data_IF_453450213804
#
_entry.id   IF_453450213804
#
_cell.length_a   1.000
_cell.length_b   1.000
_cell.length_c   1.000
_cell.angle_alpha   90.00
_cell.angle_beta   90.00
_cell.angle_gamma   90.00
#
_symmetry.space_group_name_H-M   'P 1'
#
loop_
_entity.id
_entity.type
_entity.pdbx_description
1 polymer ?
#
# COMPACT_ATOMS: atom_id res chain seq x y z
N UNK A 1 22.11 -10.05 10.43
CA UNK A 1 21.65 -10.28 10.55
C UNK A 1 21.11 -10.62 10.33
N UNK A 2 21.60 -10.85 11.22
CA UNK A 2 20.77 -11.34 11.18
C UNK A 2 20.97 -12.05 11.04
N UNK A 3 21.72 -12.56 11.18
CA UNK A 3 22.52 -13.32 11.21
C UNK A 3 22.43 -13.52 11.62
N UNK A 4 22.47 -14.09 11.88
CA UNK A 4 23.49 -14.53 11.49
C UNK A 4 23.97 -14.61 10.94
N UNK A 5 25.02 -15.37 11.12
CA UNK A 5 25.42 -15.16 9.93
C UNK A 5 24.25 -15.41 9.40
N UNK A 6 24.29 -15.66 9.21
CA UNK A 6 22.64 -15.85 9.33
C UNK A 6 21.81 -15.21 10.15
N UNK A 7 22.11 -15.31 10.97
CA UNK A 7 20.93 -13.90 11.62
C UNK A 7 21.11 -12.47 11.15
N UNK A 8 21.91 -11.59 10.17
CA UNK A 8 21.77 -10.88 9.33
C UNK A 8 20.70 -11.18 8.33
N UNK A 9 20.83 -12.21 7.78
CA UNK A 9 19.79 -12.63 6.86
C UNK A 9 18.38 -12.22 7.00
N UNK A 10 18.28 -13.70 8.59
CA UNK A 10 17.09 -13.60 9.53
C UNK A 10 16.18 -12.17 10.22
N UNK A 11 17.67 -11.20 9.94
CA UNK A 11 16.92 -10.11 10.71
C UNK A 11 16.21 -8.92 9.10
N UNK A 12 17.14 -9.41 8.36
CA UNK A 12 16.90 -8.34 7.45
C UNK A 12 15.37 -8.77 6.69
N UNK A 13 15.07 -10.39 6.86
CA UNK A 13 13.85 -10.19 6.46
C UNK A 13 12.66 -9.99 7.37
N UNK A 14 12.95 -9.99 8.70
CA UNK A 14 12.06 -9.69 9.41
C UNK A 14 11.93 -8.08 9.58
N UNK A 15 12.74 -7.10 9.16
CA UNK A 15 12.60 -5.59 8.95
C UNK A 15 12.57 -5.25 7.24
N UNK A 16 12.32 -6.59 6.56
CA UNK A 16 11.37 -6.37 5.08
C UNK A 16 12.74 -5.28 4.31
N UNK A 17 13.75 -5.35 4.68
CA UNK A 17 14.65 -5.04 3.57
C UNK A 17 14.59 -5.24 2.48
N UNK A 18 14.46 -6.93 2.45
CA UNK A 18 14.08 -7.88 1.19
C UNK A 18 13.11 -7.54 0.58
N UNK A 19 12.10 -6.89 0.80
CA UNK A 19 10.53 -7.06 0.90
C UNK A 19 10.34 -5.61 0.05
N UNK A 20 11.58 -4.74 0.08
CA UNK A 20 11.73 -2.96 -0.68
C UNK A 20 11.13 -3.69 -2.21
N UNK A 21 10.59 -3.11 -3.55
CA UNK A 21 10.35 -3.15 -4.61
C UNK A 21 10.40 -1.84 -4.98
N UNK A 22 11.14 -1.91 -6.43
CA UNK A 22 11.02 -0.50 -7.04
C UNK A 22 10.20 -0.88 -8.76
N UNK A 23 9.74 -1.82 -9.07
CA UNK A 23 9.36 -2.49 -9.91
C UNK A 23 7.94 -1.62 -9.55
N UNK A 24 6.81 -1.95 -8.56
CA UNK A 24 5.66 -1.99 -8.37
C UNK A 24 5.41 -0.21 -8.07
N UNK A 25 6.63 0.38 -7.49
CA UNK A 25 7.09 1.33 -7.59
C UNK A 25 6.54 2.53 -8.93
N UNK A 26 7.67 2.01 -9.61
CA UNK A 26 7.71 2.56 -10.73
C UNK A 26 6.50 2.51 -11.99
N UNK A 27 5.79 1.38 -11.25
CA UNK A 27 4.59 1.12 -12.30
C UNK A 27 4.10 2.22 -11.78
N UNK A 28 3.40 2.44 -10.73
CA UNK A 28 2.50 3.07 -10.04
C UNK A 28 2.81 4.98 -10.07
N UNK A 29 4.42 5.15 -10.31
CA UNK A 29 4.45 6.54 -10.57
C UNK A 29 4.14 6.75 -12.05
N UNK A 30 4.38 5.71 -12.86
CA UNK A 30 4.16 5.87 -14.29
C UNK A 30 2.37 6.22 -14.80
N UNK A 31 1.42 6.37 -13.58
CA UNK A 31 0.49 6.84 -13.89
C UNK A 31 -0.14 7.54 -13.58
N UNK A 32 0.60 8.66 -13.41
CA UNK A 32 0.54 10.21 -13.10
C UNK A 32 -0.44 11.49 -14.21
N UNK A 33 -1.37 12.03 -13.52
CA UNK A 33 -2.03 12.45 -14.60
C UNK A 33 -3.62 11.91 -14.23
N UNK A 34 -4.00 10.50 -13.83
CA UNK A 34 -5.21 9.74 -13.83
C UNK A 34 -6.10 10.50 -13.17
N UNK A 35 -7.36 10.50 -13.25
CA UNK A 35 -8.34 11.07 -12.70
C UNK A 35 -9.75 10.50 -13.08
N UNK A 36 -10.53 9.86 -11.70
CA UNK A 36 -11.75 9.16 -11.67
C UNK A 36 -11.72 7.63 -12.19
N UNK A 37 -10.23 7.37 -12.16
CA UNK A 37 -9.64 5.84 -12.01
C UNK A 37 -10.40 4.86 -12.83
N UNK A 38 -10.86 5.07 -14.04
CA UNK A 38 -11.50 4.51 -15.00
C UNK A 38 -10.61 2.89 -15.56
N UNK A 39 -9.38 3.72 -15.51
CA UNK A 39 -8.00 1.88 -15.97
C UNK A 39 -8.34 0.91 -15.12
N UNK A 40 -8.57 1.68 -13.56
CA UNK A 40 -8.16 0.39 -12.43
C UNK A 40 -9.50 -0.01 -12.09
N UNK A 41 -10.59 0.63 -12.18
CA UNK A 41 -12.08 0.13 -11.52
C UNK A 41 -12.64 -0.68 -12.79
N UNK A 42 -12.58 -0.70 -13.71
CA UNK A 42 -13.04 -1.27 -14.49
C UNK A 42 -11.94 -2.01 -15.34
N UNK A 43 -10.63 -2.63 -14.96
CA UNK A 43 -10.32 -3.68 -14.80
C UNK A 43 -10.68 -4.76 -14.12
N UNK A 44 -10.38 -3.88 -12.45
CA UNK A 44 -11.17 -4.63 -11.84
C UNK A 44 -12.49 -5.66 -11.58
N UNK A 45 -13.42 -4.99 -12.39
CA UNK A 45 -14.64 -5.72 -12.94
C UNK A 45 -15.69 -4.81 -12.88
N UNK A 46 -15.62 -3.38 -12.23
CA UNK A 46 -16.55 -2.77 -12.08
C UNK A 46 -17.36 -1.97 -13.07
N UNK A 47 -18.41 -1.87 -13.42
CA UNK A 47 -18.94 -1.87 -14.55
C UNK A 47 -19.69 0.15 -14.37
N UNK A 48 -19.11 1.25 -13.47
CA UNK A 48 -19.31 2.45 -13.07
C UNK A 48 -18.09 2.56 -11.97
N UNK A 49 -17.73 4.06 -11.88
CA UNK A 49 -16.61 4.76 -10.81
C UNK A 49 -17.41 4.08 -9.58
N UNK A 50 -16.25 3.54 -8.88
CA UNK A 50 -16.09 3.19 -7.44
C UNK A 50 -15.52 3.74 -6.53
N UNK A 51 -15.08 3.56 -5.05
CA UNK A 51 -13.37 4.19 -4.40
C UNK A 51 -12.49 3.10 -5.18
N UNK A 52 -11.50 3.95 -5.92
CA UNK A 52 -10.76 3.33 -6.60
C UNK A 52 -9.05 3.03 -5.78
N UNK A 53 -9.11 3.59 -4.74
CA UNK A 53 -7.55 3.49 -4.17
C UNK A 53 -6.97 1.92 -4.35
N UNK A 54 -8.30 0.84 -3.47
CA UNK A 54 -7.57 -0.71 -3.92
C UNK A 54 -7.01 -0.88 -5.12
N UNK A 55 -8.44 -0.55 -5.83
CA UNK A 55 -8.30 -1.41 -7.60
C UNK A 55 -7.03 -0.57 -7.93
N UNK A 56 -6.69 1.08 -7.84
CA UNK A 56 -5.09 1.24 -8.36
C UNK A 56 -4.06 0.48 -7.91
N UNK A 57 -4.26 0.14 -6.26
CA UNK A 57 -2.78 -0.82 -5.75
C UNK A 57 -3.15 -2.01 -6.53
N UNK A 58 -4.54 -2.85 -6.58
CA UNK A 58 -3.87 -3.73 -7.28
C UNK A 58 -3.80 -3.92 -8.96
N UNK A 59 -4.25 -3.19 -9.49
CA UNK A 59 -3.56 -2.63 -10.80
C UNK A 59 -2.43 -2.47 -10.98
N UNK A 60 -1.27 -2.39 -9.77
CA UNK A 60 0.08 -1.97 -9.95
C UNK A 60 0.52 -2.78 -10.10
N UNK A 61 0.40 -3.91 -8.91
CA UNK A 61 0.24 -5.34 -8.69
C UNK A 61 0.38 -6.14 -9.87
N UNK A 62 -0.64 -6.32 -10.49
CA UNK A 62 -1.24 -7.09 -11.37
C UNK A 62 -0.30 -6.33 -12.63
N UNK A 63 0.21 -5.53 -12.82
CA UNK A 63 1.10 -5.33 -13.95
C UNK A 63 2.46 -5.50 -13.87
N UNK A 64 2.87 -6.04 -12.41
CA UNK A 64 4.14 -6.69 -12.12
C UNK A 64 3.79 -8.51 -12.30
N UNK A 65 2.70 -8.88 -12.43
CA UNK A 65 2.68 -10.18 -12.10
C UNK A 65 2.59 -10.44 -10.55
N UNK A 66 2.39 -9.79 -9.65
CA UNK A 66 2.30 -10.08 -8.19
C UNK A 66 0.72 -10.55 -7.79
N UNK A 67 -0.03 -10.34 -8.74
CA UNK A 67 -1.30 -11.13 -8.23
C UNK A 67 -1.72 -12.39 -8.58
N UNK A 68 -0.91 -13.11 -9.93
CA UNK A 68 -1.14 -14.43 -10.14
C UNK A 68 0.35 -15.18 -9.06
N UNK A 69 1.30 -14.20 -8.67
CA UNK A 69 2.00 -15.15 -7.59
C UNK A 69 1.87 -15.20 -6.63
N UNK A 70 0.49 -14.72 -5.97
CA UNK A 70 0.00 -14.40 -4.93
C UNK A 70 0.75 -13.44 -4.03
N UNK A 71 1.42 -12.78 -4.86
CA UNK A 71 2.54 -11.44 -3.47
C UNK A 71 1.56 -10.44 -3.34
N UNK A 72 1.28 -9.78 -3.89
CA UNK A 72 -0.07 -8.93 -3.11
C UNK A 72 -1.58 -9.14 -3.85
N UNK A 73 -2.29 -9.17 -3.26
CA UNK A 73 -3.92 -9.55 -3.24
C UNK A 73 -4.45 -8.71 -4.07
N UNK A 74 -5.44 -9.27 -4.41
CA UNK A 74 -6.22 -8.34 -5.38
C UNK A 74 -7.43 -7.99 -4.67
N UNK A 75 -7.35 -6.55 -4.25
CA UNK A 75 -8.63 -6.63 -3.49
C UNK A 75 -8.98 -5.18 -3.38
N UNK A 76 -10.26 -4.48 -3.16
CA UNK A 76 -11.29 -3.62 -4.23
C UNK A 76 -11.46 -3.13 -2.39
N UNK A 77 -11.68 -3.58 -1.36
CA UNK A 77 -11.64 -3.20 -0.34
C UNK A 77 -11.17 -3.17 0.58
N UNK A 78 -10.17 -1.47 1.08
CA UNK A 78 -8.95 -1.77 2.39
C UNK A 78 -9.13 -2.54 3.16
N UNK A 79 -10.29 -3.10 4.30
CA UNK A 79 -10.66 -3.78 4.93
C UNK A 79 -10.09 -5.39 4.69
N UNK A 80 -10.29 -5.61 3.51
CA UNK A 80 -9.99 -7.09 3.03
C UNK A 80 -8.45 -7.13 2.43
N UNK A 81 -7.97 -5.84 1.86
CA UNK A 81 -6.47 -5.60 1.85
C UNK A 81 -5.64 -6.37 3.15
N UNK A 82 -6.05 -5.21 4.51
CA UNK A 82 -6.01 -5.39 5.87
C UNK A 82 -5.79 -6.93 5.61
N UNK A 83 -6.50 -7.79 5.95
CA UNK A 83 -6.91 -8.52 6.77
C UNK A 83 -6.16 -9.85 5.50
N UNK A 84 -6.05 -9.49 4.57
CA UNK A 84 -5.08 -10.95 3.67
C UNK A 84 -3.85 -10.47 4.18
N UNK A 85 -3.12 -9.38 4.60
CA UNK A 85 -1.82 -8.96 4.93
C UNK A 85 -1.55 -9.93 6.70
N UNK A 86 -2.49 -9.17 7.18
CA UNK A 86 -2.80 -10.42 8.74
C UNK A 86 -2.75 -11.43 9.09
N UNK A 87 -3.33 -12.30 7.99
CA UNK A 87 -3.40 -13.80 7.91
C UNK A 87 -2.25 -14.62 7.38
N UNK A 88 -1.27 -14.05 6.99
CA UNK A 88 -0.05 -14.34 6.73
C UNK A 88 0.99 -13.36 7.55
N UNK A 89 0.61 -12.97 7.82
CA UNK A 89 1.98 -12.40 8.91
C UNK A 89 2.65 -12.04 8.29
N UNK A 90 2.04 -10.51 7.18
CA UNK A 90 2.42 -9.64 6.62
C UNK A 90 2.05 -8.25 6.83
N UNK A 91 2.23 -8.28 8.39
CA UNK A 91 1.73 -6.49 8.29
C UNK A 91 2.54 -6.08 9.60
N UNK A 92 3.11 -4.79 9.79
CA UNK A 92 3.66 -4.22 10.52
C UNK A 92 2.38 -2.61 11.12
N UNK A 93 2.71 -2.45 12.08
CA UNK A 93 2.13 -1.39 12.28
C UNK A 93 2.04 0.10 12.53
N UNK A 94 1.43 0.87 12.28
CA UNK A 94 1.48 2.05 11.38
C UNK A 94 2.69 2.92 11.82
N UNK A 95 3.07 3.02 13.30
CA UNK A 95 4.35 3.15 14.02
C UNK A 95 5.78 3.06 12.79
N UNK A 96 5.95 2.12 12.22
CA UNK A 96 6.97 1.46 12.07
C UNK A 96 7.46 2.39 10.85
N UNK A 97 8.67 2.53 10.40
CA UNK A 97 9.34 2.89 9.10
C UNK A 97 9.29 1.49 8.27
N UNK A 98 8.27 2.72 7.06
CA UNK A 98 8.40 1.38 6.01
C UNK A 98 9.40 1.53 4.40
N UNK A 99 9.39 0.67 3.91
CA UNK A 99 10.43 0.81 2.72
C UNK A 99 9.27 0.52 1.52
N UNK A 100 10.24 1.10 0.56
CA UNK A 100 9.52 1.28 -1.06
C UNK A 100 8.89 -0.08 -1.53
N UNK A 101 7.63 -0.26 -1.99
CA UNK A 101 6.84 -1.30 -2.56
C UNK A 101 6.09 -1.66 -0.66
N UNK A 102 5.91 -1.35 -0.16
CA UNK A 102 4.97 -1.81 1.24
C UNK A 102 4.15 -0.81 0.94
N UNK A 103 2.62 -1.87 1.08
CA UNK A 103 1.36 -1.07 1.31
C UNK A 103 0.90 -0.47 2.15
N UNK A 104 0.48 0.64 2.09
CA UNK A 104 0.05 1.33 3.40
C UNK A 104 -1.25 1.37 3.27
N UNK A 105 -2.15 1.25 4.78
CA UNK A 105 -3.23 1.88 4.72
C UNK A 105 -3.26 2.44 5.74
N UNK A 106 -4.82 3.38 5.17
CA UNK A 106 -5.24 4.50 6.82
C UNK A 106 -6.35 4.46 7.16
N UNK A 107 -6.51 4.77 8.30
CA UNK A 107 -7.76 5.03 9.21
C UNK A 107 -8.01 6.24 9.16
N UNK A 108 -8.75 7.26 8.76
CA UNK A 108 -8.65 8.59 8.21
C UNK A 108 -10.08 8.71 10.04
N UNK A 109 -9.56 10.23 10.02
CA UNK A 109 -10.29 11.15 11.16
C UNK A 109 -11.01 11.77 10.72
N UNK A 110 -12.19 11.55 10.38
CA UNK A 110 -13.21 12.68 9.95
C UNK A 110 -12.37 13.26 8.46
N UNK A 111 -12.52 12.63 7.55
CA UNK A 111 -12.20 13.25 6.30
C UNK A 111 -12.96 12.40 5.08
N UNK A 112 -13.59 13.49 4.23
CA UNK A 112 -14.23 12.83 2.85
C UNK A 112 -15.68 12.48 3.75
N UNK A 113 -15.62 11.15 3.22
CA UNK A 113 -17.08 10.39 4.09
C UNK A 113 -16.55 9.79 4.62
N UNK A 114 -15.57 9.45 5.65
CA UNK A 114 -14.62 8.53 6.47
C UNK A 114 -15.74 9.53 7.68
N UNK A 115 -15.69 8.23 8.80
CA UNK A 115 -15.81 8.72 10.07
C UNK A 115 -15.12 8.87 11.19
N UNK A 116 -14.66 9.34 12.40
CA UNK A 116 -13.98 9.25 13.50
C UNK A 116 -13.00 7.67 13.05
N UNK A 117 -12.11 7.87 13.41
CA UNK A 117 -11.07 6.36 13.20
C UNK A 117 -11.95 5.55 14.37
N UNK A 118 -11.92 3.85 13.35
CA UNK A 118 -13.05 2.83 13.96
C UNK A 118 -12.05 1.70 14.08
N UNK A 119 -10.81 1.53 13.66
CA UNK A 119 -10.10 0.79 13.63
C UNK A 119 -9.64 -0.13 12.35
N UNK A 120 -10.75 0.35 11.07
CA UNK A 120 -10.63 -0.04 10.03
C UNK A 120 -10.44 0.64 8.84
N UNK A 121 -9.51 0.01 7.82
CA UNK A 121 -8.96 0.83 6.71
C UNK A 121 -9.81 1.52 5.48
N UNK A 122 -9.72 2.78 5.86
CA UNK A 122 -10.42 3.47 4.61
C UNK A 122 -9.60 3.97 3.53
N UNK A 123 -8.52 4.09 3.22
CA UNK A 123 -7.86 4.46 2.27
C UNK A 123 -6.56 3.46 2.26
N UNK A 124 -5.73 3.25 0.95
CA UNK A 124 -4.58 2.76 0.76
C UNK A 124 -4.03 3.15 -0.40
N UNK A 125 -2.31 2.60 -0.74
CA UNK A 125 -1.54 3.24 -1.24
C UNK A 125 -0.40 2.31 -1.65
N UNK A 126 0.52 3.19 -1.91
CA UNK A 126 2.05 2.10 -2.18
C UNK A 126 3.16 2.99 -2.04
N UNK A 127 3.93 2.65 -0.96
CA UNK A 127 4.92 3.56 -0.21
C UNK A 127 5.93 3.87 -1.54
N UNK A 128 6.33 4.91 -1.90
CA UNK A 128 7.30 5.32 -2.87
C UNK A 128 8.80 5.12 -2.17
N UNK A 129 8.99 5.89 -0.92
CA UNK A 129 10.02 6.07 -0.08
C UNK A 129 9.72 6.68 0.90
N UNK A 130 10.88 6.44 1.81
CA UNK A 130 11.39 7.29 3.32
C UNK A 130 12.13 7.90 3.13
N UNK A 131 12.03 9.30 3.73
CA UNK A 131 13.79 10.78 3.00
C UNK A 131 13.55 11.02 5.02
N UNK A 132 14.39 11.18 5.43
CA UNK A 132 14.48 12.23 6.19
C UNK A 132 12.71 12.36 7.57
N UNK A 133 12.45 11.42 7.60
CA UNK A 133 10.98 11.08 8.38
C UNK A 133 10.00 10.70 7.88
N UNK A 134 10.00 10.99 6.28
CA UNK A 134 8.68 11.18 5.55
C UNK A 134 8.45 10.41 4.90
N UNK A 135 6.75 9.41 5.07
CA UNK A 135 6.75 8.81 4.15
C UNK A 135 6.30 9.26 2.58
N UNK A 136 6.69 9.06 1.33
CA UNK A 136 6.30 9.41 0.10
C UNK A 136 5.22 8.25 -0.22
N UNK A 137 3.87 8.96 -0.68
CA UNK A 137 3.12 7.61 -1.37
C UNK A 137 2.84 7.99 -2.66
N UNK A 138 2.25 6.61 -3.23
CA UNK A 138 1.26 6.96 -4.51
C UNK A 138 0.53 6.07 -4.29
N UNK A 139 -0.73 7.13 -4.33
CA UNK A 139 -2.41 6.44 -4.02
C UNK A 139 -3.07 7.03 -5.43
N UNK A 140 -4.21 6.38 -5.59
CA UNK A 140 -5.14 6.52 -6.70
C UNK A 140 -6.24 7.04 -5.91
N UNK A 141 -7.07 7.63 -6.14
CA UNK A 141 -8.56 8.01 -5.43
C UNK A 141 -8.04 9.28 -4.70
N UNK A 142 -7.20 9.97 -4.40
CA UNK A 142 -6.75 11.03 -3.43
C UNK A 142 -7.44 12.01 -4.25
N UNK A 143 -8.49 12.62 -3.54
CA UNK A 143 -9.39 13.65 -4.25
C UNK A 143 -10.05 13.54 -5.33
N UNK A 144 -10.12 11.81 -6.07
CA UNK A 144 -10.54 11.13 -7.48
C UNK A 144 -9.40 11.06 -8.30
N UNK A 145 -8.25 11.55 -8.00
CA UNK A 145 -6.76 11.53 -8.69
C UNK A 145 -6.12 10.90 -8.44
N UNK A 146 -4.92 10.08 -9.09
CA UNK A 146 -3.45 10.33 -9.02
C UNK A 146 -3.00 11.19 -7.72
N UNK A 147 -2.02 10.98 -7.17
CA UNK A 147 -1.42 12.11 -6.18
C UNK A 147 -0.30 11.37 -5.64
N UNK A 148 0.46 12.15 -5.52
CA UNK A 148 2.15 11.55 -4.43
C UNK A 148 1.69 12.55 -3.21
N UNK A 149 1.54 11.62 -2.14
CA UNK A 149 1.00 12.22 -1.06
C UNK A 149 2.57 12.54 0.25
N UNK A 150 3.01 12.75 1.20
CA UNK A 150 3.32 12.93 2.22
C UNK A 150 2.76 12.51 3.65
N UNK A 151 3.37 11.85 4.89
CA UNK A 151 3.18 11.59 5.77
C UNK A 151 4.34 11.64 6.98
N UNK A 152 4.58 12.25 8.07
CA UNK A 152 5.14 11.99 8.89
C UNK A 152 5.34 10.23 9.24
N UNK A 153 6.71 9.61 9.46
CA UNK A 153 6.43 8.28 9.62
C UNK A 153 5.88 8.22 11.58
N UNK A 154 4.88 7.34 11.21
CA UNK A 154 4.13 7.16 12.45
C UNK A 154 3.25 8.21 12.99
N UNK A 155 2.87 8.72 11.33
CA UNK A 155 1.61 9.73 11.78
C UNK A 155 0.28 8.99 12.21
N UNK A 156 -0.48 9.69 13.33
CA UNK A 156 -1.59 8.72 13.79
C UNK A 156 -2.82 8.34 12.98
N UNK A 157 -3.21 8.54 11.49
CA UNK A 157 -3.71 8.17 10.54
C UNK A 157 -3.12 7.16 9.83
N UNK A 158 -2.08 6.62 10.15
CA UNK A 158 -1.31 5.27 9.17
C UNK A 158 -1.79 4.28 10.38
N UNK A 159 -2.77 3.48 9.55
CA UNK A 159 -3.17 2.21 10.32
C UNK A 159 -2.25 1.30 10.35
N UNK A 160 -1.28 1.12 9.21
CA UNK A 160 -0.16 -0.16 9.20
C UNK A 160 0.21 0.02 7.83
N UNK A 161 0.94 -1.67 7.29
CA UNK A 161 1.41 -1.61 5.96
C UNK A 161 1.12 -2.98 5.97
N UNK A 162 0.73 -3.28 5.10
CA UNK A 162 0.91 -4.73 4.26
C UNK A 162 2.73 -4.70 3.50
N UNK A 163 3.12 -5.84 4.25
CA UNK A 163 4.52 -6.36 3.44
C UNK A 163 4.38 -7.20 2.49
N UNK A 164 4.54 -7.26 1.17
CA UNK A 164 4.67 -8.26 0.49
C UNK A 164 5.74 -9.16 0.28
N UNK A 165 5.66 -10.34 -0.04
CA UNK A 165 6.77 -10.86 0.09
C UNK A 165 7.75 -11.07 -1.44
N UNK A 166 8.27 -9.63 -1.86
CA UNK A 166 9.02 -9.34 -3.36
C UNK A 166 9.91 -10.44 -3.15
#
# INVERSE_FOLDING_TARGET
MLKDENNYIWAAVLYGIRYSDDQIVTVALSQVGNVGGEPYWSWYGFGSRVEWCACFVSWCADQCGYIDTGVVPKYAGCVNGVQWFKDRGQWIDGSAEPVPGMIIFFDWDNKGSSGPQDGQSDHTGIVQKVENGIVYTVEGNSSDSYRINQYSVGHYEILGYGVPNY
#
